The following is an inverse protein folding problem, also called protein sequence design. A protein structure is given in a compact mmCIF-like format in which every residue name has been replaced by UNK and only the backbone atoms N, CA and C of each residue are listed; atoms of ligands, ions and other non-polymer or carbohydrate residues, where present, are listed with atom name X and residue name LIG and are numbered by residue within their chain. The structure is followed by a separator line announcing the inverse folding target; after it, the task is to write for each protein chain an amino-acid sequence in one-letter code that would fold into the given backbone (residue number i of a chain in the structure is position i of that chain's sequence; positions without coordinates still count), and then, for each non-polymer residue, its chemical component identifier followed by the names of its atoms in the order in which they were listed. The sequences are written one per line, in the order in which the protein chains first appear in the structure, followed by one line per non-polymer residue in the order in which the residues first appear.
data_IF_965265596487
#
_entry.id   IF_965265596487
#
_cell.length_a   1.000
_cell.length_b   1.000
_cell.length_c   1.000
_cell.angle_alpha   90.00
_cell.angle_beta   90.00
_cell.angle_gamma   90.00
#
_symmetry.space_group_name_H-M   'P 1'
#
loop_
_entity.id
_entity.type
_entity.pdbx_description
1 polymer ?
#
# COMPACT_ATOMS: atom_id res chain seq x y z
N UNK A 1 20.87 29.49 -10.69
CA UNK A 1 20.70 28.06 -10.57
C UNK A 1 19.77 27.84 -9.34
N UNK A 2 18.86 26.70 -9.62
CA UNK A 2 17.68 26.91 -8.96
C UNK A 2 18.32 25.41 -7.85
N UNK A 3 18.26 25.40 -6.08
CA UNK A 3 18.82 24.83 -5.28
C UNK A 3 17.90 23.41 -5.76
N UNK A 4 18.47 22.73 -6.25
CA UNK A 4 17.26 21.31 -5.96
C UNK A 4 17.09 21.05 -4.48
N UNK A 5 15.78 21.15 -4.44
CA UNK A 5 15.20 20.68 -2.98
C UNK A 5 15.83 19.26 -2.84
N UNK A 6 16.13 19.06 -1.31
CA UNK A 6 16.94 17.92 -1.17
C UNK A 6 15.65 16.96 -1.30
N UNK A 7 16.16 15.82 -2.20
CA UNK A 7 15.08 13.93 -2.23
C UNK A 7 14.67 14.41 -1.26
N UNK A 8 13.01 14.52 -0.87
CA UNK A 8 12.24 14.72 -0.07
C UNK A 8 12.01 13.16 0.81
N UNK A 9 11.64 12.16 -0.01
CA UNK A 9 11.45 10.52 0.47
C UNK A 9 12.60 10.03 1.43
N UNK A 10 13.92 10.40 0.29
CA UNK A 10 14.90 9.75 0.95
C UNK A 10 15.81 10.03 2.18
N UNK A 11 14.97 11.98 2.17
CA UNK A 11 15.60 12.69 3.98
C UNK A 11 14.61 12.28 4.75
N UNK A 12 13.17 12.01 4.37
CA UNK A 12 12.49 11.51 5.43
C UNK A 12 12.81 9.84 5.84
N UNK A 13 13.10 9.30 4.99
CA UNK A 13 13.37 8.12 5.25
C UNK A 13 14.77 8.01 6.40
N UNK A 14 16.02 8.50 5.92
CA UNK A 14 16.83 9.27 6.64
C UNK A 14 16.75 9.43 8.39
N UNK A 15 15.76 10.81 8.28
CA UNK A 15 15.54 10.87 9.13
C UNK A 15 14.78 9.92 10.34
N UNK A 16 13.76 9.20 9.88
CA UNK A 16 13.57 8.43 11.09
C UNK A 16 14.69 7.10 11.06
N UNK A 17 15.51 6.81 10.26
CA UNK A 17 16.85 5.74 10.56
C UNK A 17 17.53 6.33 11.60
N UNK A 18 17.95 8.06 11.43
CA UNK A 18 18.60 8.84 12.36
C UNK A 18 18.05 8.77 13.72
N UNK A 19 16.78 9.19 14.26
CA UNK A 19 15.80 8.74 15.17
C UNK A 19 15.68 7.79 16.09
N UNK A 20 16.15 6.10 15.62
CA UNK A 20 15.97 5.70 15.50
C UNK A 20 14.75 4.65 15.29
N UNK A 21 13.99 5.14 15.09
CA UNK A 21 12.30 4.87 14.95
C UNK A 21 12.29 3.48 13.28
N UNK A 22 13.53 3.68 12.34
CA UNK A 22 13.67 2.50 11.89
C UNK A 22 14.96 1.94 11.87
N UNK A 23 15.39 0.83 11.42
CA UNK A 23 16.34 0.33 10.89
C UNK A 23 16.75 0.38 9.39
N UNK A 24 18.14 0.19 9.60
CA UNK A 24 18.80 0.93 8.07
C UNK A 24 18.57 -0.22 7.02
N UNK A 25 17.62 -0.22 5.95
CA UNK A 25 17.84 -1.33 4.83
C UNK A 25 18.37 -0.44 3.57
N UNK A 26 18.93 -1.50 2.77
CA UNK A 26 19.56 -0.63 1.20
C UNK A 26 18.31 -0.95 0.34
N UNK A 27 17.62 -1.89 0.61
CA UNK A 27 16.21 -2.07 0.07
C UNK A 27 15.23 -1.01 -0.24
N UNK A 28 15.11 -0.28 0.98
CA UNK A 28 14.28 0.74 1.05
C UNK A 28 14.88 2.28 0.94
N UNK A 29 16.51 1.80 1.15
CA UNK A 29 16.89 3.07 0.29
C UNK A 29 16.92 3.07 -0.93
N UNK A 30 16.89 2.61 -1.72
CA UNK A 30 16.94 2.08 -3.15
C UNK A 30 15.38 2.83 -3.79
N UNK A 31 14.41 1.99 -3.21
CA UNK A 31 13.30 2.45 -2.91
C UNK A 31 12.80 3.19 -3.13
N UNK A 32 13.06 4.25 -2.24
CA UNK A 32 13.10 5.87 -1.85
C UNK A 32 13.26 7.12 -2.40
N UNK A 33 14.99 6.44 -3.56
CA UNK A 33 15.82 6.86 -3.92
C UNK A 33 14.57 7.06 -5.35
N UNK A 34 14.25 5.71 -5.84
CA UNK A 34 13.54 5.90 -6.79
C UNK A 34 12.54 6.56 -6.89
N UNK A 35 11.51 6.38 -5.89
CA UNK A 35 10.27 7.37 -5.81
C UNK A 35 10.67 9.13 -5.56
N UNK A 36 11.86 9.18 -5.58
CA UNK A 36 12.11 10.92 -5.44
C UNK A 36 12.80 11.02 -6.98
N UNK A 37 12.92 9.75 -7.47
CA UNK A 37 13.10 10.42 -9.11
C UNK A 37 11.35 10.55 -9.61
N UNK A 38 10.38 9.88 -9.67
CA UNK A 38 9.31 9.82 -9.42
C UNK A 38 8.39 11.40 -9.44
N UNK A 39 8.53 11.37 -8.31
CA UNK A 39 7.82 12.73 -7.34
C UNK A 39 8.40 14.15 -8.12
N UNK A 40 9.97 14.18 -8.33
CA UNK A 40 10.54 14.90 -9.10
C UNK A 40 10.47 15.33 -10.93
N UNK A 41 9.76 14.11 -10.98
CA UNK A 41 8.96 14.09 -13.02
C UNK A 41 7.97 14.15 -12.35
N UNK A 42 7.04 13.80 -11.93
CA UNK A 42 5.78 14.55 -11.49
C UNK A 42 5.45 16.08 -11.07
N UNK A 43 6.46 16.88 -10.16
CA UNK A 43 6.40 17.73 -10.00
C UNK A 43 7.08 18.93 -10.91
N UNK A 44 7.54 18.27 -12.08
CA UNK A 44 8.21 19.16 -13.39
C UNK A 44 6.98 19.72 -14.07
N UNK A 45 7.41 21.41 -14.17
CA UNK A 45 6.47 21.79 -15.20
C UNK A 45 6.19 21.33 -16.80
N UNK A 46 4.85 21.28 -17.18
CA UNK A 46 4.66 20.79 -18.45
C UNK A 46 5.31 21.62 -19.06
N UNK A 47 5.82 20.92 -20.60
CA UNK A 47 6.82 22.26 -21.47
C UNK A 47 6.00 22.83 -21.70
N UNK A 48 6.09 24.05 -21.96
CA UNK A 48 5.23 25.37 -22.96
C UNK A 48 4.40 25.02 -24.74
N UNK A 49 5.74 23.71 -25.40
CA UNK A 49 5.21 23.55 -26.33
C UNK A 49 5.28 21.85 -26.41
N UNK A 50 4.60 21.21 -26.63
CA UNK A 50 4.90 19.43 -26.53
C UNK A 50 3.97 18.53 -25.84
N UNK A 51 4.04 17.48 -25.45
CA UNK A 51 3.88 16.42 -24.85
C UNK A 51 4.38 16.60 -23.55
N UNK A 52 4.04 16.53 -21.81
CA UNK A 52 5.25 15.75 -21.15
C UNK A 52 5.64 14.58 -21.55
N UNK A 53 6.82 14.31 -20.95
CA UNK A 53 7.30 13.16 -21.19
C UNK A 53 7.00 11.95 -20.11
N UNK A 54 6.03 10.55 -20.83
CA UNK A 54 5.79 9.83 -19.82
C UNK A 54 6.61 9.38 -18.34
N UNK A 55 6.14 9.32 -17.47
CA UNK A 55 6.59 8.71 -16.33
C UNK A 55 6.25 7.76 -15.88
N UNK A 56 7.07 6.87 -15.80
CA UNK A 56 6.82 4.99 -15.04
C UNK A 56 6.91 5.52 -13.61
N UNK A 57 5.64 5.07 -13.10
CA UNK A 57 5.26 4.68 -12.09
C UNK A 57 6.23 3.60 -11.33
N UNK A 58 5.53 3.25 -9.97
CA UNK A 58 6.15 2.14 -9.08
C UNK A 58 5.31 0.85 -8.52
N UNK A 59 5.56 -0.25 -8.50
CA UNK A 59 5.19 -1.25 -7.89
C UNK A 59 6.08 -1.90 -7.04
N UNK A 60 5.65 -1.68 -5.68
CA UNK A 60 6.57 -1.73 -4.34
C UNK A 60 6.05 -3.32 -4.20
N UNK A 61 6.74 -4.17 -4.09
CA UNK A 61 6.51 -5.88 -3.73
C UNK A 61 7.23 -6.57 -2.79
N UNK A 62 6.40 -6.90 -1.74
CA UNK A 62 7.72 -7.77 -0.20
C UNK A 62 6.45 -7.77 0.79
N UNK A 63 6.74 -8.79 1.53
CA UNK A 63 5.79 -9.41 2.53
C UNK A 63 5.66 -8.43 3.53
N UNK A 64 4.65 -8.80 4.03
CA UNK A 64 3.90 -7.73 5.48
C UNK A 64 4.98 -7.39 6.30
N UNK A 65 5.22 -6.22 6.41
CA UNK A 65 6.22 -5.46 7.54
C UNK A 65 7.42 -4.91 7.14
N UNK A 66 7.39 -5.42 6.05
CA UNK A 66 8.73 -4.61 4.81
C UNK A 66 8.72 -3.44 4.34
N UNK A 67 7.86 -2.16 5.17
CA UNK A 67 7.52 -1.24 5.08
C UNK A 67 7.29 -0.41 3.61
N UNK A 68 6.44 -1.10 2.90
CA UNK A 68 5.84 -0.90 1.79
C UNK A 68 4.72 0.77 2.25
N UNK A 69 3.92 0.46 3.15
CA UNK A 69 3.29 1.17 3.23
C UNK A 69 3.79 2.88 4.10
N UNK A 70 4.59 2.43 5.08
CA UNK A 70 5.37 3.61 5.27
C UNK A 70 6.43 4.06 3.94
N UNK A 71 6.93 3.81 3.48
CA UNK A 71 7.29 4.51 1.95
C UNK A 71 6.52 5.27 0.93
N UNK A 72 5.43 4.44 1.04
CA UNK A 72 4.09 5.38 0.49
C UNK A 72 3.61 6.55 1.36
N UNK A 73 3.58 6.75 2.10
CA UNK A 73 3.13 7.72 2.89
C UNK A 73 4.04 8.89 2.86
N UNK A 74 5.00 8.72 3.06
CA UNK A 74 6.19 9.33 2.99
C UNK A 74 6.65 10.11 1.28
N UNK A 75 5.95 8.94 0.18
CA UNK A 75 5.89 9.36 -0.98
C UNK A 75 4.57 10.52 -1.39
N UNK A 76 3.59 9.79 -0.91
CA UNK A 76 2.07 10.68 -1.38
C UNK A 76 2.81 11.85 -0.54
N UNK A 77 3.00 11.85 0.92
CA UNK A 77 3.28 13.66 1.58
C UNK A 77 4.22 14.24 1.24
N UNK A 78 5.39 13.80 0.31
CA UNK A 78 6.28 14.47 -0.28
C UNK A 78 6.11 15.09 -1.67
N UNK A 79 4.82 14.52 -2.64
CA UNK A 79 4.58 14.88 -3.73
C UNK A 79 4.26 16.05 -3.75
N UNK A 80 4.28 17.01 -4.71
CA UNK A 80 3.61 18.27 -4.99
C UNK A 80 2.14 18.72 -5.66
N UNK A 81 2.43 17.53 -6.15
CA UNK A 81 0.81 16.84 -7.22
C UNK A 81 -0.12 17.31 -6.54
N UNK A 82 -1.44 18.39 -7.12
CA UNK A 82 -2.09 18.75 -6.61
C UNK A 82 -3.53 18.15 -7.07
N UNK A 83 -3.33 17.24 -8.18
CA UNK A 83 -4.41 16.22 -9.08
C UNK A 83 -3.93 14.47 -7.90
N UNK A 84 -3.78 14.35 -7.00
CA UNK A 84 -3.16 12.89 -6.57
C UNK A 84 -4.13 12.17 -5.63
N UNK A 85 -4.53 11.34 -5.54
CA UNK A 85 -5.85 9.92 -5.22
C UNK A 85 -4.90 8.84 -4.66
N UNK A 86 -5.29 8.56 -3.33
CA UNK A 86 -4.83 7.53 -2.36
C UNK A 86 -5.95 6.73 -1.84
N UNK A 87 -5.76 5.82 -2.43
CA UNK A 87 -7.19 4.17 -2.01
C UNK A 87 -6.18 3.19 -1.60
N UNK A 88 -7.28 2.39 -0.83
CA UNK A 88 -7.31 0.97 -0.86
C UNK A 88 -7.30 0.24 -2.93
N UNK A 89 -6.99 -0.43 -2.83
CA UNK A 89 -7.18 -0.97 -4.35
C UNK A 89 -8.65 -1.32 -4.36
N UNK A 90 -9.61 -2.17 -3.65
CA UNK A 90 -10.57 -2.34 -3.51
C UNK A 90 -11.58 -1.55 -3.32
N UNK A 91 -11.31 -0.36 -2.42
CA UNK A 91 -12.36 0.87 -2.77
C UNK A 91 -12.36 1.85 -3.80
N UNK A 92 -11.25 1.64 -4.79
CA UNK A 92 -10.79 2.60 -5.92
C UNK A 92 -11.12 1.40 -7.00
N UNK A 93 -11.55 0.26 -6.67
CA UNK A 93 -12.22 -0.64 -7.79
C UNK A 93 -13.89 -0.39 -7.40
N UNK A 94 -14.61 -0.23 -6.46
CA UNK A 94 -16.05 -0.52 -6.07
C UNK A 94 -16.38 1.20 -6.53
N UNK A 95 -15.44 2.27 -6.48
CA UNK A 95 -15.49 3.42 -7.17
C UNK A 95 -15.62 3.12 -8.96
N UNK A 96 -14.88 2.39 -9.87
CA UNK A 96 -15.02 2.05 -10.85
C UNK A 96 -16.29 1.67 -11.34
N UNK A 97 -16.72 0.38 -10.60
CA UNK A 97 -17.58 0.02 -10.64
C UNK A 97 -19.05 0.85 -10.66
N UNK A 98 -18.97 1.57 -9.62
CA UNK A 98 -20.02 2.25 -9.53
C UNK A 98 -19.97 3.71 -10.84
N UNK A 99 -19.32 4.14 -11.13
CA UNK A 99 -18.98 4.98 -12.30
C UNK A 99 -19.58 4.01 -13.85
N UNK A 100 -18.79 3.29 -13.69
CA UNK A 100 -19.25 2.43 -14.82
C UNK A 100 -20.67 1.85 -14.82
N UNK A 101 -21.20 1.37 -13.89
CA UNK A 101 -22.70 1.48 -13.78
C UNK A 101 -23.67 2.57 -13.85
N UNK A 102 -23.33 3.84 -13.78
CA UNK A 102 -23.55 4.82 -13.87
C UNK A 102 -23.74 5.53 -15.41
N UNK A 103 -22.83 5.45 -16.26
CA UNK A 103 -22.52 5.53 -17.33
C UNK A 103 -23.34 4.33 -18.80
N UNK A 104 -23.72 3.21 -17.97
CA UNK A 104 -24.29 2.22 -18.97
C UNK A 104 -25.61 2.23 -18.62
N UNK A 105 -26.31 3.19 -17.82
CA UNK A 105 -27.24 3.57 -17.91
C UNK A 105 -27.60 4.68 -18.65
N UNK A 106 -26.95 5.62 -18.77
CA UNK A 106 -26.79 7.04 -19.41
C UNK A 106 -26.97 6.58 -20.94
N UNK A 107 -25.97 5.15 -21.43
CA UNK A 107 -26.08 4.92 -22.96
C UNK A 107 -27.15 3.51 -23.10
N UNK A 108 -27.67 3.34 -22.33
CA UNK A 108 -29.10 2.45 -22.60
C UNK A 108 -30.07 2.94 -23.81
N UNK A 109 -29.70 4.43 -24.17
CA UNK A 109 -31.14 5.03 -24.77
C UNK A 109 -30.34 4.98 -26.76
N UNK A 110 -29.13 4.85 -26.71
CA UNK A 110 -28.45 4.83 -28.04
C UNK A 110 -27.22 5.33 -28.56
N UNK A 111 -26.27 5.29 -28.27
CA UNK A 111 -24.80 5.78 -29.00
C UNK A 111 -24.29 7.05 -27.59
N UNK A 112 -22.75 6.32 -27.86
CA UNK A 112 -21.90 6.95 -26.25
C UNK A 112 -20.51 6.12 -26.18
N UNK A 113 -19.94 6.75 -25.45
CA UNK A 113 -18.39 6.17 -25.41
C UNK A 113 -18.27 5.22 -24.19
N UNK A 114 -17.33 4.25 -24.75
CA UNK A 114 -17.40 2.87 -23.59
C UNK A 114 -17.61 2.75 -21.98
N UNK A 115 -18.61 3.16 -21.12
CA UNK A 115 -18.41 3.12 -20.00
C UNK A 115 -17.34 2.91 -19.42
N UNK A 116 -16.21 2.12 -19.72
CA UNK A 116 -15.15 2.03 -18.79
C UNK A 116 -14.21 3.09 -19.55
N UNK A 117 -13.80 3.23 -20.37
CA UNK A 117 -13.59 4.70 -20.97
C UNK A 117 -13.93 6.22 -20.36
N UNK A 118 -15.02 5.99 -20.62
CA UNK A 118 -15.78 7.33 -19.88
C UNK A 118 -15.07 7.53 -18.00
N UNK A 119 -15.01 6.15 -17.39
CA UNK A 119 -15.00 6.23 -16.59
C UNK A 119 -13.28 6.49 -16.44
N UNK A 120 -12.49 6.23 -16.67
CA UNK A 120 -11.03 6.10 -16.95
C UNK A 120 -10.77 7.65 -16.86
N UNK A 121 -11.51 8.27 -18.40
CA UNK A 121 -11.32 9.78 -18.59
C UNK A 121 -12.28 10.65 -17.35
N UNK A 122 -12.52 10.66 -16.97
CA UNK A 122 -12.75 11.22 -15.53
C UNK A 122 -12.21 10.94 -14.14
N UNK A 123 -11.73 9.63 -14.17
CA UNK A 123 -10.97 9.47 -13.41
C UNK A 123 -9.24 9.97 -13.58
N UNK A 124 -9.02 10.27 -14.76
CA UNK A 124 -7.78 11.22 -14.86
C UNK A 124 -7.53 12.56 -14.96
N UNK A 125 -8.90 13.33 -15.59
CA UNK A 125 -9.64 14.38 -15.14
C UNK A 125 -9.14 14.79 -13.35
N UNK A 126 -9.35 14.17 -12.62
CA UNK A 126 -9.44 14.23 -11.01
C UNK A 126 -7.92 14.30 -10.06
N UNK A 127 -7.36 13.25 -10.97
CA UNK A 127 -5.83 12.66 -10.49
C UNK A 127 -5.27 12.08 -11.86
N UNK A 128 -3.85 12.90 -11.30
CA UNK A 128 -2.94 12.38 -12.57
C UNK A 128 -2.28 11.52 -11.66
N UNK A 129 -1.80 11.51 -10.28
CA UNK A 129 -1.16 10.46 -9.46
C UNK A 129 -2.49 9.64 -9.01
N UNK A 130 -2.09 8.36 -9.09
CA UNK A 130 -2.92 7.13 -8.04
C UNK A 130 -2.22 6.42 -7.41
N UNK A 131 -1.97 6.56 -6.04
CA UNK A 131 -1.51 5.86 -5.08
C UNK A 131 -2.12 4.37 -4.46
N UNK A 132 -1.94 3.03 -5.16
CA UNK A 132 -2.64 2.04 -4.51
C UNK A 132 -1.83 1.39 -2.82
N UNK A 133 -2.91 1.46 -2.00
CA UNK A 133 -2.50 0.14 -0.76
C UNK A 133 -3.16 -0.84 -1.38
N UNK A 134 -2.10 -2.23 -1.08
CA UNK A 134 -2.75 -3.53 -1.24
C UNK A 134 -3.01 -3.44 -2.55
N UNK A 135 -2.35 -3.30 -3.53
CA UNK A 135 -2.83 -3.90 -4.52
C UNK A 135 -3.13 -5.06 -5.14
N UNK A 136 -4.32 -5.94 -5.21
CA UNK A 136 -4.33 -7.51 -5.39
C UNK A 136 -5.47 -7.23 -5.97
N UNK A 137 -5.90 -8.60 -6.89
CA UNK A 137 -7.00 -9.21 -7.77
C UNK A 137 -7.25 -10.42 -7.51
N UNK A 138 -8.78 -10.31 -7.15
CA UNK A 138 -9.13 -11.89 -6.27
C UNK A 138 -10.26 -12.08 -7.79
N UNK A 139 -11.43 -10.98 -7.94
CA UNK A 139 -12.95 -11.15 -8.34
C UNK A 139 -12.56 -10.97 -9.77
N UNK A 140 -13.13 -11.55 -10.42
CA UNK A 140 -12.87 -11.82 -12.11
C UNK A 140 -13.51 -10.32 -12.76
N UNK A 141 -14.69 -10.02 -11.49
CA UNK A 141 -15.80 -8.48 -12.47
C UNK A 141 -14.07 -7.57 -12.27
N UNK A 142 -13.52 -7.46 -11.48
CA UNK A 142 -12.48 -6.39 -11.82
C UNK A 142 -11.34 -7.16 -12.94
N UNK A 143 -10.61 -7.99 -12.54
CA UNK A 143 -9.92 -8.57 -13.83
C UNK A 143 -10.04 -8.06 -15.06
N UNK A 144 -11.30 -7.89 -15.59
CA UNK A 144 -11.74 -8.55 -16.79
C UNK A 144 -12.16 -6.31 -17.39
N UNK A 145 -11.96 -5.63 -15.84
CA UNK A 145 -12.17 -4.42 -16.24
C UNK A 145 -11.26 -3.37 -16.01
N UNK A 146 -9.82 -4.30 -15.87
CA UNK A 146 -8.48 -3.59 -15.12
C UNK A 146 -7.52 -3.58 -16.32
N UNK A 147 -7.64 -4.21 -17.51
CA UNK A 147 -6.39 -4.29 -18.96
C UNK A 147 -7.42 -2.97 -19.40
N UNK A 148 -8.91 -2.51 -19.37
CA UNK A 148 -9.12 -1.08 -20.42
C UNK A 148 -8.99 -0.25 -19.74
N UNK A 149 -9.38 -0.18 -18.59
CA UNK A 149 -9.25 1.05 -17.48
C UNK A 149 -7.83 1.40 -17.71
N UNK A 150 -6.84 0.62 -17.31
CA UNK A 150 -5.68 0.90 -17.13
C UNK A 150 -4.72 1.46 -18.43
N UNK A 151 -5.16 0.50 -19.26
CA UNK A 151 -4.90 0.97 -20.78
C UNK A 151 -4.90 2.77 -21.04
N UNK A 152 -6.71 2.83 -20.87
CA UNK A 152 -6.65 3.96 -21.12
C UNK A 152 -6.46 5.06 -20.11
N UNK A 153 -6.12 5.20 -19.03
CA UNK A 153 -5.57 6.04 -17.94
C UNK A 153 -3.97 5.65 -17.78
N UNK A 154 -3.11 4.99 -18.21
CA UNK A 154 -2.29 5.42 -18.56
C UNK A 154 -1.51 5.89 -20.42
N UNK A 155 -2.55 5.57 -21.29
CA UNK A 155 -2.59 7.05 -22.45
C UNK A 155 -3.31 8.21 -21.95
N UNK A 156 -3.97 8.52 -21.39
CA UNK A 156 -3.85 9.98 -20.81
C UNK A 156 -3.31 10.31 -19.82
N UNK A 157 -1.82 9.45 -19.62
CA UNK A 157 -0.80 10.08 -18.68
C UNK A 157 -0.85 9.59 -17.31
N UNK A 158 -2.14 9.42 -16.85
CA UNK A 158 -1.65 8.76 -15.09
C UNK A 158 -0.99 8.06 -15.31
N UNK A 159 -0.34 8.39 -13.84
CA UNK A 159 0.82 7.70 -13.11
C UNK A 159 0.31 6.98 -11.93
N UNK A 160 1.33 5.68 -11.62
CA UNK A 160 0.47 4.36 -10.71
C UNK A 160 1.87 4.64 -9.81
N UNK A 161 1.41 4.35 -8.57
CA UNK A 161 2.42 4.10 -7.68
C UNK A 161 1.46 2.91 -6.35
N UNK A 162 2.03 1.74 -6.81
CA UNK A 162 1.15 0.83 -5.90
C UNK A 162 2.01 -0.10 -4.74
N UNK A 163 1.47 -0.25 -3.62
CA UNK A 163 2.43 -1.64 -2.49
C UNK A 163 1.07 -2.68 -2.82
N UNK A 164 1.99 -4.06 -2.79
CA UNK A 164 1.65 -5.38 -2.97
C UNK A 164 2.15 -6.13 -2.08
N UNK A 165 1.66 -7.71 -1.93
CA UNK A 165 2.54 -8.65 -1.05
C UNK A 165 2.74 -9.38 -2.23
N UNK A 166 2.25 -9.61 -3.56
CA UNK A 166 2.27 -10.31 -4.77
C UNK A 166 3.26 -9.56 -6.07
N UNK A 167 4.13 -9.90 -7.01
CA UNK A 167 4.84 -9.62 -7.49
C UNK A 167 3.48 -9.44 -8.99
N UNK A 168 3.67 -8.60 -9.85
CA UNK A 168 2.82 -8.73 -10.89
C UNK A 168 2.29 -10.22 -11.50
N UNK A 169 3.13 -10.57 -11.83
CA UNK A 169 3.14 -12.08 -12.58
C UNK A 169 2.37 -13.10 -11.92
N UNK A 170 2.31 -12.70 -10.64
CA UNK A 170 1.13 -13.54 -9.77
C UNK A 170 -0.43 -13.02 -9.06
N UNK A 171 -0.51 -11.98 -9.55
CA UNK A 171 -1.94 -11.10 -9.49
C UNK A 171 -2.73 -11.85 -10.31
N UNK A 172 -3.70 -12.44 -9.86
CA UNK A 172 -5.16 -13.14 -10.30
C UNK A 172 -4.52 -14.68 -10.30
N UNK A 173 -3.61 -15.22 -10.35
CA UNK A 173 -2.90 -16.57 -10.37
C UNK A 173 -4.07 -17.34 -9.99
N UNK A 174 -4.24 -18.57 -11.29
CA UNK A 174 -5.27 -19.22 -10.81
C UNK A 174 -6.51 -19.14 -11.02
N UNK A 175 -6.94 -17.35 -11.41
CA UNK A 175 -8.13 -16.63 -11.63
C UNK A 175 -8.73 -17.17 -13.20
N UNK A 176 -10.03 -17.51 -12.84
CA UNK A 176 -11.22 -17.52 -14.05
C UNK A 176 -10.69 -16.59 -14.98
N UNK A 177 -10.59 -17.23 -16.46
CA UNK A 177 -10.41 -16.57 -17.53
C UNK A 177 -9.22 -15.46 -17.66
N UNK A 178 -7.82 -15.95 -16.80
CA UNK A 178 -6.79 -15.53 -16.57
C UNK A 178 -5.65 -14.56 -17.78
N UNK A 179 -6.17 -15.63 -18.93
CA UNK A 179 -5.11 -15.07 -20.25
C UNK A 179 -5.95 -13.29 -20.53
N UNK A 180 -7.14 -13.30 -20.27
CA UNK A 180 -7.72 -12.26 -20.49
C UNK A 180 -7.44 -10.81 -19.25
N UNK A 181 -6.57 -11.15 -18.55
CA UNK A 181 -6.05 -10.27 -17.76
C UNK A 181 -4.51 -10.13 -17.69
N UNK A 182 -3.68 -10.88 -18.51
CA UNK A 182 -2.25 -10.95 -18.77
C UNK A 182 -1.79 -9.55 -19.55
N UNK A 183 -2.67 -9.26 -20.39
CA UNK A 183 -2.81 -7.45 -21.19
C UNK A 183 -2.12 -6.97 -20.09
N UNK A 184 -3.11 -6.40 -18.79
CA UNK A 184 -2.56 -6.12 -17.87
C UNK A 184 -1.94 -5.86 -17.15
N UNK A 185 -1.07 -7.45 -16.83
CA UNK A 185 0.06 -6.84 -16.43
C UNK A 185 1.35 -6.63 -17.42
N UNK A 186 1.14 -6.96 -18.70
CA UNK A 186 1.92 -6.38 -19.41
C UNK A 186 1.99 -4.77 -19.07
N UNK A 187 0.88 -3.88 -19.46
CA UNK A 187 0.79 -3.01 -19.00
C UNK A 187 1.21 -2.58 -17.86
N UNK A 188 1.10 -3.27 -16.81
CA UNK A 188 1.42 -2.72 -15.37
C UNK A 188 2.74 -2.47 -15.26
N UNK A 189 4.02 -3.57 -15.80
CA UNK A 189 5.51 -3.62 -15.79
C UNK A 189 6.08 -2.88 -17.03
N UNK A 190 5.36 -2.52 -18.15
CA UNK A 190 5.27 -1.32 -18.81
C UNK A 190 5.87 -0.11 -18.25
N UNK A 191 4.60 0.42 -17.67
CA UNK A 191 4.08 1.30 -16.89
C UNK A 191 4.94 2.30 -15.22
N UNK A 192 5.53 0.95 -14.99
CA UNK A 192 5.48 0.84 -13.20
C UNK A 192 7.07 0.01 -13.51
N UNK A 193 7.93 0.41 -12.42
CA UNK A 193 9.34 -0.31 -12.22
C UNK A 193 9.20 -0.66 -10.86
N UNK A 194 8.77 -1.69 -10.94
CA UNK A 194 8.90 -2.99 -10.19
C UNK A 194 9.74 -3.43 -9.03
N UNK A 195 9.75 -2.80 -7.75
CA UNK A 195 10.58 -2.90 -6.86
C UNK A 195 10.55 -3.75 -5.93
N UNK A 196 11.63 -4.37 -5.37
CA UNK A 196 11.47 -5.78 -4.31
C UNK A 196 11.61 -5.48 -3.38
N UNK A 197 11.12 -5.30 -2.28
CA UNK A 197 11.38 -4.87 -0.62
C UNK A 197 11.72 -6.54 -0.27
N UNK A 198 12.13 -7.45 0.08
CA UNK A 198 12.76 -8.86 0.03
C UNK A 198 13.65 -7.93 0.74
N UNK A 199 13.44 -8.27 2.24
CA UNK A 199 14.75 -8.10 3.15
C UNK A 199 14.86 -10.02 3.35
N UNK A 200 16.08 -10.19 3.54
CA UNK A 200 16.24 -12.19 3.61
C UNK A 200 15.60 -12.61 4.70
N UNK A 201 15.35 -11.05 5.62
CA UNK A 201 14.68 -11.16 7.37
C UNK A 201 13.57 -10.38 7.29
N UNK A 202 12.64 -11.12 8.46
CA UNK A 202 11.75 -10.16 9.13
C UNK A 202 12.07 -9.38 9.66
N UNK A 203 12.11 -8.22 10.54
CA UNK A 203 13.05 -7.44 11.22
C UNK A 203 12.21 -7.80 12.24
N UNK A 204 10.44 -8.16 12.66
CA UNK A 204 9.92 -8.43 13.60
C UNK A 204 10.09 -9.78 14.41
N UNK A 205 10.62 -10.35 13.29
CA UNK A 205 10.74 -12.60 13.13
C UNK A 205 12.37 -12.01 13.65
N UNK A 206 13.29 -11.32 13.04
CA UNK A 206 14.69 -11.15 14.15
C UNK A 206 14.80 -10.89 15.32
N UNK A 207 13.53 -10.09 16.02
CA UNK A 207 13.64 -9.66 17.29
C UNK A 207 13.55 -10.65 17.99
N UNK A 208 12.52 -12.24 17.35
CA UNK A 208 12.11 -13.39 17.67
C UNK A 208 12.98 -14.03 17.37
N UNK A 209 14.41 -13.65 17.11
CA UNK A 209 14.58 -15.33 16.44
C UNK A 209 15.70 -15.75 17.46
N UNK A 210 15.52 -17.17 17.40
CA UNK A 210 15.80 -18.09 18.69
C UNK A 210 14.85 -18.23 19.73
N UNK A 211 13.59 -17.11 19.58
CA UNK A 211 12.57 -17.60 20.65
C UNK A 211 11.71 -18.53 20.01
N UNK A 212 10.61 -19.46 20.44
CA UNK A 212 9.60 -20.03 20.73
C UNK A 212 8.50 -18.79 20.50
N UNK A 213 7.72 -19.01 19.76
CA UNK A 213 6.33 -17.88 19.97
C UNK A 213 5.23 -18.32 20.39
N UNK A 214 5.20 -19.97 21.00
CA UNK A 214 4.14 -20.48 21.32
C UNK A 214 4.87 -21.43 22.62
N UNK A 215 4.02 -21.14 23.54
CA UNK A 215 4.62 -21.47 25.04
C UNK A 215 3.00 -21.98 25.48
N UNK A 216 3.62 -23.84 26.17
CA UNK A 216 2.55 -24.52 26.57
C UNK A 216 3.12 -25.45 27.38
N UNK A 217 2.99 -25.97 28.84
CA UNK A 217 1.35 -25.13 29.30
C UNK A 217 1.57 -23.82 29.51
N UNK A 218 0.71 -23.13 29.63
CA UNK A 218 0.59 -21.70 30.08
C UNK A 218 0.50 -21.55 31.74
N UNK A 219 1.62 -21.79 32.05
CA UNK A 219 2.28 -21.71 33.22
C UNK A 219 3.08 -20.19 33.66
N UNK A 220 3.38 -20.32 34.88
CA UNK A 220 4.73 -19.28 35.21
C UNK A 220 5.76 -19.23 34.37
N UNK A 221 6.07 -20.00 33.83
CA UNK A 221 7.28 -19.87 33.16
C UNK A 221 6.77 -19.43 31.43
N UNK A 222 5.74 -19.83 31.22
CA UNK A 222 5.29 -19.46 29.99
C UNK A 222 4.81 -17.47 30.11
N UNK A 223 4.84 -17.44 30.99
CA UNK A 223 4.59 -15.95 31.32
C UNK A 223 5.61 -14.96 31.84
N UNK A 224 6.55 -15.31 31.92
CA UNK A 224 7.70 -14.99 32.04
C UNK A 224 8.58 -15.25 30.65
N UNK A 225 8.19 -15.73 29.99
CA UNK A 225 9.01 -15.62 28.83
C UNK A 225 8.50 -14.79 27.88
N UNK A 226 6.98 -15.11 27.90
CA UNK A 226 6.28 -14.03 26.86
C UNK A 226 6.63 -12.73 27.61
N UNK A 227 6.84 -12.22 28.84
CA UNK A 227 6.89 -11.03 29.47
C UNK A 227 8.25 -10.74 28.98
N UNK A 228 9.22 -11.65 29.08
CA UNK A 228 10.78 -11.41 28.34
C UNK A 228 10.38 -11.25 26.42
N UNK A 229 9.63 -11.94 26.07
CA UNK A 229 9.56 -10.96 24.97
C UNK A 229 8.89 -10.36 24.31
N UNK A 230 8.00 -9.61 25.29
CA UNK A 230 7.96 -8.06 25.02
C UNK A 230 8.33 -6.89 25.34
N UNK A 231 9.06 -7.42 26.36
CA UNK A 231 10.51 -6.74 26.75
C UNK A 231 11.51 -6.21 25.22
N UNK A 232 11.73 -7.47 24.80
CA UNK A 232 12.51 -7.48 23.57
C UNK A 232 12.19 -6.59 22.05
N UNK A 233 10.43 -6.71 21.77
CA UNK A 233 9.70 -6.78 20.80
C UNK A 233 9.00 -4.34 21.21
N UNK A 234 9.55 -4.35 22.34
CA UNK A 234 8.96 -2.90 22.73
C UNK A 234 10.07 -2.36 22.76
N UNK A 235 10.96 -2.93 22.73
CA UNK A 235 12.49 -1.94 23.19
C UNK A 235 13.06 -1.58 24.51
N UNK A 236 12.17 -1.82 25.91
CA UNK A 236 12.24 -1.73 27.05
C UNK A 236 11.34 -0.20 27.25
N UNK A 237 9.95 -0.02 26.51
CA UNK A 237 9.25 1.36 26.85
C UNK A 237 7.69 0.21 27.53
N UNK A 238 7.63 0.73 28.53
CA UNK A 238 6.55 0.35 29.46
C UNK A 238 4.75 0.70 27.82
N UNK A 239 4.46 -0.34 28.06
CA UNK A 239 3.99 0.06 26.73
C UNK A 239 1.91 0.61 28.22
N UNK A 240 1.84 1.36 27.34
CA UNK A 240 0.58 2.56 27.81
C UNK A 240 -1.25 1.54 27.24
N UNK A 241 -1.86 1.30 27.98
CA UNK A 241 -3.48 1.58 27.62
C UNK A 241 -3.53 2.55 25.93
N UNK A 242 -4.06 1.76 25.27
CA UNK A 242 -4.44 2.33 24.18
C UNK A 242 -6.28 2.03 23.43
N UNK A 243 -6.77 3.29 22.63
CA UNK A 243 -7.62 2.85 22.39
C UNK A 243 -7.99 2.91 21.16
N UNK A 244 -8.69 1.94 20.18
CA UNK A 244 -8.46 1.97 18.72
C UNK A 244 -10.06 1.91 18.66
N UNK A 245 -10.41 2.82 17.62
CA UNK A 245 -11.26 2.77 16.76
C UNK A 245 -11.71 2.42 15.80
N UNK A 246 -12.75 1.55 15.66
CA UNK A 246 -12.68 0.20 14.69
C UNK A 246 -14.51 0.01 14.45
N UNK A 247 -14.63 0.68 13.40
CA UNK A 247 -15.78 0.94 12.78
C UNK A 247 -17.29 1.32 13.18
N UNK A 248 -16.83 2.11 14.33
CA UNK A 248 -17.98 3.27 15.22
C UNK A 248 -17.79 2.83 16.30
N UNK A 249 -16.95 1.79 16.80
CA UNK A 249 -17.03 1.13 17.87
C UNK A 249 -15.47 1.37 18.86
N UNK A 250 -15.09 1.48 20.10
CA UNK A 250 -14.26 1.25 20.70
C UNK A 250 -13.15 0.15 21.00
N UNK A 251 -11.90 -0.41 20.55
CA UNK A 251 -11.30 -1.28 21.01
C UNK A 251 -10.25 -1.19 21.66
N UNK A 252 -10.35 -1.81 23.18
CA UNK A 252 -9.51 -1.72 24.13
C UNK A 252 -8.04 -2.12 23.88
N UNK A 253 -7.09 -1.56 23.89
CA UNK A 253 -5.88 -2.63 23.81
C UNK A 253 -5.06 -2.05 25.27
N UNK A 254 -5.34 -3.33 26.15
CA UNK A 254 -4.67 -2.73 27.68
C UNK A 254 -3.32 -2.85 27.90
N UNK A 255 -2.56 -2.55 26.80
CA UNK A 255 -0.81 -2.28 26.79
C UNK A 255 -0.55 -2.44 25.28
N UNK A 256 0.40 -1.34 24.76
CA UNK A 256 0.26 -0.82 23.68
C UNK A 256 2.05 -0.54 23.60
N UNK A 257 2.87 -0.44 22.67
CA UNK A 257 4.00 -0.57 22.90
C UNK A 257 4.90 -0.67 20.94
N UNK A 258 5.55 0.47 20.55
CA UNK A 258 5.98 0.19 19.23
C UNK A 258 5.36 -0.40 18.54
N UNK A 259 4.29 -0.66 18.30
CA UNK A 259 3.56 -0.92 17.04
C UNK A 259 2.80 -2.46 17.80
N UNK A 260 3.29 -2.75 18.88
CA UNK A 260 2.80 -4.34 19.28
C UNK A 260 1.88 -3.91 20.20
N UNK A 261 0.73 -5.06 20.59
CA UNK A 261 -0.18 -5.10 21.47
C UNK A 261 -0.47 -6.32 22.59
N UNK A 262 -0.37 -6.41 23.41
CA UNK A 262 -0.56 -6.99 24.66
C UNK A 262 -1.59 -7.20 25.19
N UNK A 263 -2.24 -8.69 24.69
CA UNK A 263 -3.54 -8.95 25.53
C UNK A 263 -3.65 -10.37 26.34
N UNK A 264 -4.61 -10.36 27.27
CA UNK A 264 -5.31 -11.19 27.81
C UNK A 264 -5.96 -12.14 26.96
N UNK A 265 -5.99 -13.50 26.96
CA UNK A 265 -7.15 -14.41 26.29
C UNK A 265 -8.28 -13.84 26.86
N UNK A 266 -8.71 -13.39 28.23
CA UNK A 266 -10.09 -12.72 28.69
C UNK A 266 -10.03 -11.23 27.69
N UNK A 267 -9.41 -10.78 27.54
CA UNK A 267 -9.30 -9.30 26.50
C UNK A 267 -9.78 -9.83 25.33
N UNK A 268 -9.01 -10.93 24.34
CA UNK A 268 -9.56 -10.69 23.44
C UNK A 268 -10.79 -11.95 23.23
N UNK A 269 -10.81 -13.43 23.66
CA UNK A 269 -11.69 -14.26 23.41
C UNK A 269 -13.15 -13.99 24.48
N UNK A 270 -13.08 -13.37 25.56
CA UNK A 270 -14.16 -12.94 26.28
C UNK A 270 -14.74 -11.98 26.06
N UNK A 271 -14.47 -10.91 25.23
CA UNK A 271 -15.63 -10.35 24.81
C UNK A 271 -15.86 -10.15 23.42
N UNK A 272 -17.56 -9.67 23.38
CA UNK A 272 -17.83 -9.94 21.86
C UNK A 272 -16.92 -8.74 20.34
N UNK A 273 -16.17 -9.10 20.17
CA UNK A 273 -15.01 -8.78 19.30
C UNK A 273 -15.62 -9.23 17.72
N UNK A 274 -15.84 -8.73 17.16
CA UNK A 274 -15.81 -9.15 15.44
C UNK A 274 -14.34 -9.04 14.77
N UNK A 275 -14.43 -10.49 13.24
CA UNK A 275 -13.37 -10.10 12.67
C UNK A 275 -12.82 -8.75 12.53
N UNK A 276 -13.35 -7.68 12.33
CA UNK A 276 -12.94 -6.02 11.97
C UNK A 276 -12.06 -5.92 12.75
N UNK A 277 -12.14 -6.07 14.46
CA UNK A 277 -11.61 -5.82 15.61
C UNK A 277 -10.13 -6.47 15.53
N UNK A 278 -9.99 -7.37 14.76
CA UNK A 278 -8.90 -8.36 15.24
C UNK A 278 -7.97 -7.78 14.18
N UNK A 279 -8.39 -7.46 12.88
CA UNK A 279 -7.37 -6.60 11.47
C UNK A 279 -6.98 -5.60 11.64
N UNK A 280 -7.67 -4.59 12.72
CA UNK A 280 -7.08 -3.11 13.23
C UNK A 280 -5.91 -3.29 13.80
#
# INVERSE_FOLDING_TARGET
MVEKSPAPITAALADLVQRGTLTADPLQAAAAAMLDRIANALDTPAPLFGRRKPVRGAYLVGAVGRGKTMLMDVFFAGTEVRRKRRAHFHEFMADVHERVHVYRQETKNGGGEDPILRAAAAIAEESWLLCFDEFHVTDIADAMILARLFTRLFELGVVMVATSNLPPRELYKDGLNRALFLPFIAQLEKHCEVVRLDARVDFRLEKLTGMPVWYVPPDAKAKAALDEAWRRLDGGHEGKPHELMVKGHVVRVPQAAMGVARFSFNDLCAQPLAASDYLK
#
